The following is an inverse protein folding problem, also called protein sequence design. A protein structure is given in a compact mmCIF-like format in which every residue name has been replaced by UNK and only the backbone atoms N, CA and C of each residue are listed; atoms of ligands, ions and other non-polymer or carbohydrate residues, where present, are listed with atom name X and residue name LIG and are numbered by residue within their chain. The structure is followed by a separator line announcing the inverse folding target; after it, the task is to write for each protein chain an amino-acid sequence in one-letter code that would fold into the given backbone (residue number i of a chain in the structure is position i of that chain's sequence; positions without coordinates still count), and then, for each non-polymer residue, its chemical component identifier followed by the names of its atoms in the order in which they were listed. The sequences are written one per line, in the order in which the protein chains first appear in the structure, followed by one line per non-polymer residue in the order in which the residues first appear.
data_IF_674948597492
#
_entry.id   IF_674948597492
#
_cell.length_a   1.000
_cell.length_b   1.000
_cell.length_c   1.000
_cell.angle_alpha   90.00
_cell.angle_beta   90.00
_cell.angle_gamma   90.00
#
_symmetry.space_group_name_H-M   'P 1'
#
loop_
_entity.id
_entity.type
_entity.pdbx_description
1 polymer ?
#
# COMPACT_ATOMS: atom_id res chain seq x y z
N UNK A 1 40.95 5.36 -57.64
CA UNK A 1 39.78 5.41 -58.10
C UNK A 1 39.57 3.31 -57.73
N UNK A 2 38.84 3.03 -56.66
CA UNK A 2 37.66 2.74 -56.24
C UNK A 2 37.32 1.10 -57.21
N UNK A 3 36.63 0.17 -57.05
CA UNK A 3 35.61 0.20 -55.95
C UNK A 3 36.21 -1.66 -55.63
N UNK A 4 35.52 -2.79 -54.40
CA UNK A 4 34.01 -2.79 -54.10
C UNK A 4 34.31 -3.85 -52.75
N UNK A 5 33.73 -3.45 -51.98
CA UNK A 5 33.19 -4.97 -51.27
C UNK A 5 32.46 -4.63 -50.37
N UNK A 6 31.14 -5.23 -50.20
CA UNK A 6 29.95 -5.39 -49.54
C UNK A 6 30.26 -5.34 -47.75
N UNK A 7 28.99 -4.29 -47.43
CA UNK A 7 29.28 -4.41 -46.58
C UNK A 7 27.52 -5.16 -45.74
N UNK A 8 27.91 -5.86 -44.74
CA UNK A 8 26.71 -7.07 -44.29
C UNK A 8 26.65 -5.83 -43.17
N UNK A 9 25.68 -5.61 -42.61
CA UNK A 9 25.31 -4.63 -41.22
C UNK A 9 24.50 -5.59 -40.19
N UNK A 10 24.82 -6.06 -39.17
CA UNK A 10 24.12 -6.76 -38.16
C UNK A 10 24.32 -6.07 -36.82
N UNK A 11 22.99 -5.21 -37.15
CA UNK A 11 23.21 -4.15 -35.95
C UNK A 11 22.62 -4.88 -34.82
N UNK A 12 23.10 -5.45 -33.95
CA UNK A 12 23.34 -5.84 -32.49
C UNK A 12 22.76 -4.38 -31.60
N UNK A 13 21.30 -4.66 -31.36
CA UNK A 13 20.84 -4.00 -30.20
C UNK A 13 21.54 -4.44 -28.92
N UNK A 14 22.69 -3.80 -28.62
CA UNK A 14 22.81 -3.97 -26.93
C UNK A 14 21.44 -3.07 -25.88
N UNK A 15 20.96 -3.90 -25.50
CA UNK A 15 20.64 -3.12 -24.21
C UNK A 15 21.22 -3.24 -23.50
N UNK A 16 21.15 -2.23 -22.37
CA UNK A 16 22.53 -2.16 -21.32
C UNK A 16 21.76 -3.33 -20.58
N UNK A 17 22.27 -4.02 -20.45
CA UNK A 17 22.43 -5.36 -18.95
C UNK A 17 22.50 -4.46 -17.97
N UNK A 18 21.76 -3.62 -16.97
CA UNK A 18 21.67 -3.63 -15.87
C UNK A 18 22.42 -4.42 -14.67
N UNK A 19 23.95 -4.91 -14.66
CA UNK A 19 24.64 -5.79 -13.31
C UNK A 19 24.78 -4.45 -12.12
N UNK A 20 23.10 -4.66 -11.05
CA UNK A 20 23.50 -3.62 -9.75
C UNK A 20 24.06 -4.73 -8.79
N UNK A 21 25.00 -4.67 -9.11
CA UNK A 21 26.66 -4.82 -8.13
C UNK A 21 26.38 -3.83 -7.26
N UNK A 22 25.66 -3.76 -6.07
CA UNK A 22 26.31 -2.35 -5.07
C UNK A 22 25.32 -2.11 -4.68
N UNK A 23 25.29 -2.03 -3.16
CA UNK A 23 24.25 -1.49 -2.04
C UNK A 23 22.73 -1.98 -1.59
N UNK A 24 23.00 -3.54 -1.21
CA UNK A 24 21.30 -3.79 -0.60
C UNK A 24 21.21 -4.02 0.72
N UNK A 25 21.18 -2.61 1.36
CA UNK A 25 20.81 -2.61 3.04
C UNK A 25 19.87 -1.43 3.25
N UNK A 26 18.41 -2.33 3.19
CA UNK A 26 17.21 -1.64 2.91
C UNK A 26 15.98 -2.58 2.46
N UNK A 27 16.22 -3.89 3.00
CA UNK A 27 15.48 -4.73 2.41
C UNK A 27 14.09 -4.81 3.15
N UNK A 28 12.79 -4.79 2.21
CA UNK A 28 11.78 -4.71 2.79
C UNK A 28 11.21 -6.33 3.44
N UNK A 29 12.65 -7.01 4.43
CA UNK A 29 12.03 -8.19 4.40
C UNK A 29 11.81 -8.36 5.69
N UNK A 30 10.21 -9.58 5.23
CA UNK A 30 9.90 -10.22 6.30
C UNK A 30 10.52 -11.07 7.21
N UNK A 31 10.20 -10.90 8.38
CA UNK A 31 10.65 -12.00 9.05
C UNK A 31 10.13 -13.32 9.18
N UNK A 32 10.74 -14.71 8.31
CA UNK A 32 10.70 -15.62 8.01
C UNK A 32 10.02 -16.48 8.93
N UNK A 33 9.87 -17.05 9.52
CA UNK A 33 9.37 -18.39 10.67
C UNK A 33 9.47 -19.45 9.87
N UNK A 34 10.20 -20.56 10.61
CA UNK A 34 10.03 -21.76 9.90
C UNK A 34 8.62 -22.58 10.42
N UNK A 35 7.60 -22.76 9.20
CA UNK A 35 6.69 -23.59 9.03
C UNK A 35 5.58 -22.76 9.34
N UNK A 36 5.52 -21.09 9.43
CA UNK A 36 4.58 -20.39 9.79
C UNK A 36 4.23 -19.44 8.72
N UNK A 37 3.62 -19.59 8.05
CA UNK A 37 3.44 -18.43 6.88
C UNK A 37 2.63 -17.42 7.93
N UNK A 38 2.57 -15.95 6.85
CA UNK A 38 1.87 -15.14 7.30
C UNK A 38 0.16 -15.28 6.27
N UNK A 39 -0.85 -14.47 7.30
CA UNK A 39 -0.49 -14.23 8.66
C UNK A 39 -0.41 -15.61 10.35
N UNK A 40 0.64 -15.14 10.74
CA UNK A 40 0.45 -16.30 11.70
C UNK A 40 -0.30 -16.01 12.80
N UNK A 41 -0.92 -17.19 13.29
CA UNK A 41 -2.18 -17.17 13.93
C UNK A 41 -1.39 -17.27 15.44
N UNK A 42 -1.50 -16.83 16.31
CA UNK A 42 -1.44 -17.01 17.88
C UNK A 42 -2.76 -17.70 18.51
N UNK A 43 -3.18 -18.65 18.59
CA UNK A 43 -4.38 -19.25 19.17
C UNK A 43 -3.37 -19.50 20.43
N UNK A 44 -4.08 -18.63 22.04
CA UNK A 44 -4.09 -19.05 23.48
C UNK A 44 -4.93 -19.94 23.74
N UNK A 45 -4.88 -21.07 24.47
CA UNK A 45 -5.63 -22.25 25.15
C UNK A 45 -6.08 -21.32 25.89
N UNK A 46 -7.35 -22.08 26.54
CA UNK A 46 -8.14 -21.64 27.74
C UNK A 46 -7.70 -22.51 28.93
N UNK A 47 -7.51 -21.40 30.03
CA UNK A 47 -6.73 -21.70 31.37
C UNK A 47 -5.11 -21.55 31.15
N UNK A 48 -4.64 -20.95 30.29
CA UNK A 48 -3.55 -20.63 30.65
C UNK A 48 -3.02 -19.40 31.90
N UNK A 49 -2.32 -19.84 32.84
CA UNK A 49 -1.83 -19.10 34.01
C UNK A 49 -1.74 -17.22 33.71
N UNK A 50 -1.84 -16.36 34.48
CA UNK A 50 -1.73 -14.95 34.12
C UNK A 50 -0.24 -14.92 33.99
N UNK A 51 0.33 -14.06 32.82
CA UNK A 51 1.51 -13.60 32.87
C UNK A 51 2.61 -14.53 32.14
N UNK A 52 1.80 -15.89 31.62
CA UNK A 52 2.90 -16.90 30.98
C UNK A 52 2.97 -16.26 29.39
N UNK A 53 3.49 -17.00 29.06
CA UNK A 53 4.11 -17.17 27.64
C UNK A 53 2.94 -18.16 26.91
N UNK A 54 2.04 -17.50 26.33
CA UNK A 54 0.90 -18.81 25.89
C UNK A 54 1.07 -19.17 24.54
N UNK A 55 2.29 -18.32 23.41
CA UNK A 55 2.31 -19.13 22.48
C UNK A 55 3.59 -18.24 21.99
N UNK A 56 4.19 -18.85 21.55
CA UNK A 56 5.65 -18.42 20.85
C UNK A 56 6.40 -19.05 19.42
N UNK A 57 6.83 -18.41 18.33
CA UNK A 57 6.91 -18.69 17.31
C UNK A 57 8.56 -19.92 17.28
N UNK A 58 9.05 -20.48 16.49
CA UNK A 58 10.40 -20.73 15.97
C UNK A 58 10.99 -19.86 15.93
N UNK A 59 12.28 -19.79 16.19
CA UNK A 59 13.38 -18.29 16.04
C UNK A 59 13.15 -18.25 14.09
N UNK A 60 13.27 -16.99 13.77
CA UNK A 60 13.02 -16.64 12.35
C UNK A 60 14.01 -17.12 11.74
N UNK A 61 14.13 -17.37 10.09
CA UNK A 61 15.75 -17.58 9.45
C UNK A 61 16.37 -16.58 9.78
N UNK A 62 17.49 -16.58 9.84
CA UNK A 62 18.97 -15.76 9.57
C UNK A 62 18.44 -14.50 8.69
N UNK A 63 18.29 -13.11 9.02
CA UNK A 63 18.19 -11.80 8.55
C UNK A 63 19.64 -11.83 7.68
N UNK A 64 19.00 -10.99 6.51
CA UNK A 64 20.09 -11.24 5.38
C UNK A 64 20.65 -9.92 6.05
N UNK A 65 19.89 -9.12 6.08
CA UNK A 65 20.39 -7.74 6.60
C UNK A 65 20.72 -7.55 8.18
N UNK A 66 21.84 -6.67 8.60
CA UNK A 66 21.44 -6.08 9.75
C UNK A 66 20.02 -5.68 10.08
N UNK A 67 19.61 -5.12 11.61
CA UNK A 67 18.38 -4.75 11.89
C UNK A 67 18.35 -3.92 13.75
N UNK A 68 17.88 -3.01 13.53
CA UNK A 68 17.55 -2.75 15.22
C UNK A 68 16.54 -2.36 15.35
N UNK A 69 15.10 -2.76 14.26
CA UNK A 69 14.09 -2.07 14.45
C UNK A 69 13.14 -3.24 14.17
N UNK A 70 12.56 -3.42 14.96
CA UNK A 70 11.41 -4.44 14.40
C UNK A 70 9.69 -4.41 14.10
N UNK A 71 9.20 -4.32 13.42
CA UNK A 71 7.58 -3.70 13.22
C UNK A 71 6.74 -5.02 12.66
N UNK A 72 6.11 -4.91 13.46
CA UNK A 72 4.54 -5.61 13.51
C UNK A 72 3.28 -5.18 13.49
N UNK A 73 2.71 -5.61 12.51
CA UNK A 73 0.88 -5.18 12.66
C UNK A 73 0.08 -6.53 12.58
N UNK A 74 -1.32 -6.56 12.72
CA UNK A 74 -1.96 -7.28 12.66
C UNK A 74 -3.54 -7.05 13.69
N UNK A 75 -3.90 -8.05 13.96
CA UNK A 75 -5.19 -8.39 14.74
C UNK A 75 -5.52 -8.93 16.12
N UNK A 76 -5.45 -7.97 16.93
CA UNK A 76 -5.51 -7.96 18.02
C UNK A 76 -6.76 -8.56 18.89
N UNK A 77 -7.19 -9.33 19.44
CA UNK A 77 -9.17 -9.50 19.51
C UNK A 77 -9.13 -9.05 20.71
N UNK A 78 -8.50 -9.13 21.97
CA UNK A 78 -8.29 -8.88 22.95
C UNK A 78 -7.28 -8.06 23.84
N UNK A 79 -7.32 -6.93 24.68
CA UNK A 79 -5.95 -5.74 25.17
C UNK A 79 -5.34 -6.60 26.05
N UNK A 80 -5.54 -7.64 27.07
CA UNK A 80 -4.24 -8.41 27.50
C UNK A 80 -3.76 -9.17 27.24
N UNK A 81 -3.78 -9.53 25.53
CA UNK A 81 -2.38 -9.61 25.20
C UNK A 81 -0.96 -8.99 24.43
N UNK A 82 -0.04 -9.49 25.22
CA UNK A 82 1.09 -8.65 25.25
C UNK A 82 2.07 -9.61 23.90
N UNK A 83 2.73 -8.71 23.20
CA UNK A 83 3.04 -9.12 22.34
C UNK A 83 4.38 -8.69 22.63
N UNK A 84 5.56 -9.98 22.46
CA UNK A 84 7.14 -9.32 23.02
C UNK A 84 7.90 -10.03 21.88
N UNK A 85 9.01 -9.80 21.59
CA UNK A 85 10.48 -10.71 20.77
C UNK A 85 11.31 -10.88 21.61
N UNK A 86 11.58 -12.16 21.08
CA UNK A 86 13.16 -12.38 21.81
C UNK A 86 13.96 -13.21 20.74
N UNK A 87 15.24 -11.79 20.60
CA UNK A 87 16.23 -11.92 20.24
C UNK A 87 17.31 -12.80 20.53
N UNK A 88 17.97 -14.11 19.90
CA UNK A 88 18.77 -14.91 20.15
C UNK A 88 20.29 -14.27 21.00
N UNK A 89 20.95 -15.19 21.27
CA UNK A 89 22.21 -14.51 21.51
C UNK A 89 23.21 -15.22 21.03
N UNK A 90 24.15 -14.23 20.84
CA UNK A 90 25.38 -14.17 20.05
C UNK A 90 25.90 -15.67 19.99
N UNK A 91 26.11 -15.83 21.00
CA UNK A 91 26.88 -17.27 21.73
C UNK A 91 26.22 -18.85 22.21
N UNK A 92 26.25 -19.78 21.53
CA UNK A 92 25.37 -20.87 22.42
C UNK A 92 25.43 -20.83 24.17
N UNK A 93 26.41 -19.65 24.76
CA UNK A 93 26.22 -20.08 26.33
C UNK A 93 25.21 -18.51 26.42
N UNK A 94 24.99 -17.94 25.50
CA UNK A 94 24.13 -16.22 25.55
C UNK A 94 22.66 -16.49 25.72
N UNK A 95 21.68 -16.16 27.20
CA UNK A 95 20.66 -16.41 26.70
C UNK A 95 20.32 -15.07 25.93
N UNK A 96 18.75 -15.25 24.93
CA UNK A 96 17.79 -14.72 24.68
C UNK A 96 17.72 -13.40 25.34
N UNK A 97 17.67 -12.40 24.76
CA UNK A 97 17.31 -10.99 25.52
C UNK A 97 15.87 -10.65 24.90
N UNK A 98 14.82 -10.47 25.52
CA UNK A 98 13.48 -10.40 25.31
C UNK A 98 13.20 -9.01 25.46
N UNK A 99 12.04 -8.38 24.39
CA UNK A 99 12.11 -6.76 24.42
C UNK A 99 10.42 -6.51 24.23
N UNK A 100 10.07 -5.83 24.97
CA UNK A 100 8.79 -5.37 24.86
C UNK A 100 8.52 -4.47 24.02
N UNK A 101 8.06 -3.96 22.94
CA UNK A 101 7.47 -3.21 22.16
C UNK A 101 8.12 -1.48 22.50
N UNK A 102 8.90 -0.86 21.98
CA UNK A 102 8.86 1.02 22.31
C UNK A 102 7.99 1.41 22.10
N UNK A 103 7.03 1.11 21.28
CA UNK A 103 5.66 1.95 21.17
C UNK A 103 4.62 0.71 20.40
N UNK A 104 3.59 0.72 20.78
CA UNK A 104 2.33 0.14 20.28
C UNK A 104 1.21 0.82 20.37
N UNK A 105 0.18 0.65 19.44
CA UNK A 105 -1.38 0.73 19.38
C UNK A 105 -2.41 -0.49 18.86
N UNK A 106 -3.29 -0.32 19.47
CA UNK A 106 -4.42 -1.33 19.54
C UNK A 106 -5.56 0.00 18.97
N UNK A 107 -6.29 -0.87 18.05
CA UNK A 107 -7.54 0.07 18.11
C UNK A 107 -8.56 -0.53 18.25
N UNK A 108 -9.86 0.36 18.71
CA UNK A 108 -10.90 -0.97 19.22
C UNK A 108 -11.54 -1.38 17.79
N UNK A 109 -11.11 -1.93 17.16
CA UNK A 109 -11.82 -3.27 15.72
C UNK A 109 -10.83 -4.66 15.94
N UNK A 110 -9.90 -4.10 16.89
CA UNK A 110 -8.64 -5.17 17.41
C UNK A 110 -6.80 -4.79 16.60
N UNK A 111 -7.24 -4.07 15.18
CA UNK A 111 -6.25 -3.87 14.62
C UNK A 111 -5.32 -3.09 15.59
N UNK A 112 -4.01 -3.69 15.64
CA UNK A 112 -2.83 -3.26 15.91
C UNK A 112 -1.45 -3.06 15.39
N UNK A 113 -0.29 -2.28 15.90
CA UNK A 113 0.91 -2.34 15.53
C UNK A 113 2.01 -2.18 16.89
N UNK A 114 2.69 -2.61 16.66
CA UNK A 114 3.71 -2.38 17.54
C UNK A 114 5.45 -2.41 17.00
N UNK A 115 5.89 -1.91 17.37
CA UNK A 115 7.50 -0.96 17.40
C UNK A 115 8.54 -1.83 18.40
N UNK A 116 9.31 -2.71 18.02
CA UNK A 116 10.56 -2.98 19.12
C UNK A 116 11.78 -2.30 18.79
N UNK A 117 12.94 -1.79 19.46
CA UNK A 117 13.69 -1.72 19.42
C UNK A 117 15.00 -2.60 20.02
N UNK A 118 15.93 -2.57 19.46
CA UNK A 118 17.00 -3.68 19.48
C UNK A 118 18.08 -3.19 19.07
N UNK A 119 19.27 -3.81 19.75
CA UNK A 119 20.74 -3.34 19.68
C UNK A 119 20.98 -4.28 18.25
N UNK A 120 21.37 -3.14 17.12
CA UNK A 120 21.74 -3.28 15.91
C UNK A 120 22.43 -5.21 16.21
N UNK A 121 21.77 -5.75 14.83
CA UNK A 121 22.10 -7.32 15.12
C UNK A 121 21.48 -7.78 13.90
N UNK A 122 21.93 -8.60 13.47
CA UNK A 122 21.67 -9.95 12.41
C UNK A 122 21.42 -11.52 12.96
N UNK A 123 21.25 -11.48 14.45
CA UNK A 123 20.34 -12.76 15.04
C UNK A 123 19.16 -13.17 14.92
N UNK A 124 18.63 -14.19 14.50
CA UNK A 124 16.96 -14.33 14.34
C UNK A 124 16.35 -14.08 15.75
N UNK A 125 14.67 -14.13 15.49
CA UNK A 125 14.37 -13.62 17.09
C UNK A 125 13.15 -14.60 16.63
N UNK A 126 12.31 -14.90 18.10
CA UNK A 126 10.48 -15.00 18.29
C UNK A 126 9.81 -14.18 18.56
N UNK A 127 8.74 -14.50 17.85
CA UNK A 127 7.12 -13.49 18.44
C UNK A 127 6.77 -14.39 19.68
N UNK A 128 6.39 -13.48 20.79
CA UNK A 128 6.08 -14.27 21.88
C UNK A 128 4.95 -13.55 22.42
N UNK A 129 4.00 -14.30 22.79
CA UNK A 129 2.68 -13.74 23.14
C UNK A 129 2.36 -14.16 24.76
N UNK A 130 2.67 -13.03 25.12
CA UNK A 130 2.39 -13.11 27.06
C UNK A 130 0.74 -12.82 27.16
N UNK A 131 0.01 -13.47 27.93
CA UNK A 131 -1.26 -13.88 28.53
C UNK A 131 -1.19 -12.94 29.72
N UNK A 132 -1.93 -11.92 29.48
CA UNK A 132 -1.95 -10.78 30.93
C UNK A 132 -3.34 -10.95 31.21
N UNK A 133 -4.58 -12.09 30.69
CA UNK A 133 -5.57 -12.08 31.39
C UNK A 133 -6.77 -11.96 30.42
N UNK A 134 -6.37 -12.40 29.37
CA UNK A 134 -7.18 -11.79 27.93
C UNK A 134 -8.23 -13.63 28.25
N UNK A 135 -9.68 -13.25 27.61
CA UNK A 135 -10.54 -13.66 27.91
C UNK A 135 -10.38 -15.25 27.02
N UNK A 136 -10.73 -16.15 27.07
CA UNK A 136 -11.05 -17.72 26.57
C UNK A 136 -11.26 -17.56 25.14
N UNK A 137 -10.69 -17.73 23.96
CA UNK A 137 -10.45 -18.06 22.57
C UNK A 137 -10.00 -16.38 22.09
N UNK A 138 -9.48 -15.56 23.01
CA UNK A 138 -8.86 -14.74 22.81
C UNK A 138 -7.68 -14.68 21.58
N UNK A 139 -7.54 -14.22 20.32
CA UNK A 139 -6.78 -14.71 19.23
C UNK A 139 -6.09 -13.22 18.91
N UNK A 140 -4.76 -13.87 18.06
CA UNK A 140 -3.65 -12.55 17.93
C UNK A 140 -3.49 -12.92 16.28
N UNK A 141 -3.27 -12.33 15.78
CA UNK A 141 -3.06 -12.68 13.86
C UNK A 141 -2.11 -11.40 13.53
N UNK A 142 -0.37 -12.19 13.65
CA UNK A 142 0.21 -11.21 12.49
C UNK A 142 0.07 -11.07 11.11
N UNK A 143 0.21 -10.02 10.91
CA UNK A 143 0.32 -9.64 9.17
C UNK A 143 1.46 -9.71 8.46
N UNK A 144 2.80 -9.20 9.45
CA UNK A 144 3.92 -8.58 9.20
C UNK A 144 4.75 -9.01 10.47
N UNK A 145 5.76 -8.91 10.17
CA UNK A 145 6.81 -8.82 10.86
C UNK A 145 7.98 -8.20 10.15
N UNK A 146 8.22 -6.74 9.79
CA UNK A 146 8.94 -6.34 9.11
C UNK A 146 10.09 -5.43 9.93
N UNK A 147 12.01 -6.14 9.17
CA UNK A 147 12.77 -5.81 10.30
C UNK A 147 13.47 -4.76 9.21
N UNK A 148 14.11 -3.99 10.26
CA UNK A 148 14.88 -2.67 9.65
C UNK A 148 15.58 -1.78 10.19
N UNK A 149 16.62 -1.25 9.84
CA UNK A 149 17.72 -0.23 10.43
C UNK A 149 16.40 1.01 10.47
N UNK A 150 16.42 1.69 11.68
CA UNK A 150 15.77 2.94 12.01
C UNK A 150 16.56 4.38 11.16
N UNK A 151 17.99 4.27 11.05
CA UNK A 151 18.49 5.32 10.22
C UNK A 151 18.49 4.86 9.05
N UNK A 152 18.04 4.04 8.49
CA UNK A 152 17.73 3.58 7.11
C UNK A 152 16.32 3.78 6.45
N UNK A 153 15.56 4.42 7.24
CA UNK A 153 14.05 4.31 6.99
C UNK A 153 13.79 5.18 5.95
N UNK A 154 12.37 5.75 5.32
CA UNK A 154 12.55 5.60 3.93
C UNK A 154 12.49 7.26 3.72
N UNK A 155 11.97 7.75 4.88
CA UNK A 155 12.36 8.89 5.17
C UNK A 155 13.02 9.26 6.25
N UNK A 156 13.43 10.25 6.29
CA UNK A 156 14.15 10.77 7.82
C UNK A 156 12.68 11.29 8.65
N UNK A 157 12.92 10.75 9.98
CA UNK A 157 12.35 11.51 11.31
C UNK A 157 11.50 12.85 10.75
N UNK A 158 10.91 13.02 10.38
CA UNK A 158 10.42 14.96 10.32
C UNK A 158 11.00 15.78 11.91
N UNK A 159 11.62 16.56 11.35
CA UNK A 159 12.15 17.23 12.42
C UNK A 159 10.63 18.20 13.58
N UNK A 160 11.04 17.95 14.67
CA UNK A 160 9.74 18.83 15.01
C UNK A 160 9.34 19.71 14.33
N UNK A 161 7.86 19.98 14.12
CA UNK A 161 7.21 21.34 14.06
C UNK A 161 6.94 22.04 14.66
N UNK A 162 6.87 23.38 14.75
CA UNK A 162 6.38 24.49 16.01
C UNK A 162 5.08 24.45 15.61
N UNK A 163 4.22 24.34 14.50
CA UNK A 163 3.13 24.17 13.94
C UNK A 163 2.84 22.96 12.65
N UNK A 164 1.60 22.75 12.90
CA UNK A 164 1.14 21.55 11.88
C UNK A 164 1.29 22.06 10.69
N UNK A 165 1.82 21.03 9.58
CA UNK A 165 2.21 21.82 8.36
C UNK A 165 0.50 21.43 7.67
N UNK A 166 0.05 22.31 7.06
CA UNK A 166 -0.95 21.96 6.26
C UNK A 166 -0.38 22.14 4.63
N UNK A 167 -0.97 21.09 3.98
CA UNK A 167 -0.46 20.64 2.62
C UNK A 167 -1.10 22.07 1.63
N UNK A 168 -0.61 22.61 0.61
CA UNK A 168 -1.17 23.33 -0.47
C UNK A 168 -2.52 22.93 -1.56
N UNK A 169 -3.79 22.62 -0.95
CA UNK A 169 -4.67 21.79 -1.97
C UNK A 169 -4.64 21.87 -3.25
N UNK A 170 -3.97 22.58 -4.17
CA UNK A 170 -3.41 22.49 -5.64
C UNK A 170 -2.49 21.32 -5.58
N UNK A 171 -1.99 20.79 -4.70
CA UNK A 171 -0.95 19.78 -4.94
C UNK A 171 -1.83 18.47 -5.06
N UNK A 172 -3.09 17.83 -4.60
CA UNK A 172 -4.67 17.33 -4.93
C UNK A 172 -5.17 17.27 -6.09
N UNK A 173 -5.53 16.29 -6.50
CA UNK A 173 -6.39 16.11 -7.60
C UNK A 173 -7.34 16.96 -7.71
N UNK A 174 -8.18 18.10 -7.85
CA UNK A 174 -9.54 18.72 -7.86
C UNK A 174 -10.51 18.05 -7.96
N UNK A 175 -11.16 18.45 -7.26
CA UNK A 175 -12.91 17.87 -6.93
C UNK A 175 -13.34 17.43 -8.29
N UNK A 176 -13.39 18.03 -9.30
CA UNK A 176 -13.67 17.91 -10.58
C UNK A 176 -12.88 16.88 -11.17
N UNK A 177 -12.33 16.02 -10.89
CA UNK A 177 -11.48 14.68 -11.44
C UNK A 177 -12.60 13.91 -11.85
N UNK A 178 -11.81 13.26 -13.23
CA UNK A 178 -12.96 12.14 -13.52
C UNK A 178 -13.43 11.04 -13.04
N UNK A 179 -13.30 10.91 -12.18
CA UNK A 179 -13.78 9.25 -10.78
C UNK A 179 -13.93 10.63 -9.73
N UNK A 180 -14.40 9.62 -8.95
CA UNK A 180 -15.46 10.34 -7.48
C UNK A 180 -14.33 9.51 -6.51
N UNK A 181 -13.71 10.08 -5.58
CA UNK A 181 -12.73 10.07 -4.71
C UNK A 181 -13.30 10.35 -3.44
N UNK A 182 -12.85 9.72 -2.11
CA UNK A 182 -13.12 10.08 -0.84
C UNK A 182 -11.97 10.45 -0.16
N UNK A 183 -12.12 11.58 -0.08
CA UNK A 183 -11.00 12.80 0.01
C UNK A 183 -10.64 12.23 2.00
N UNK A 184 -9.31 13.09 1.81
CA UNK A 184 -8.61 12.95 3.05
C UNK A 184 -9.70 13.68 4.53
N UNK A 185 -10.48 14.73 4.20
CA UNK A 185 -11.19 15.20 5.16
C UNK A 185 -12.29 14.02 5.29
N UNK A 186 -12.67 13.41 4.35
CA UNK A 186 -14.28 12.83 4.46
C UNK A 186 -13.69 10.90 5.15
N UNK A 187 -12.67 10.08 5.03
CA UNK A 187 -11.71 9.39 6.22
C UNK A 187 -11.02 9.90 7.40
N UNK A 188 -11.15 10.95 7.61
CA UNK A 188 -10.74 12.02 8.63
C UNK A 188 -8.83 11.65 8.57
N UNK A 189 -8.34 11.77 7.49
CA UNK A 189 -6.83 12.19 7.69
C UNK A 189 -6.31 12.92 8.86
N UNK A 190 -5.70 12.21 9.45
CA UNK A 190 -4.21 12.98 9.65
C UNK A 190 -3.51 14.17 9.08
N UNK A 191 -2.90 15.03 9.43
CA UNK A 191 -1.81 15.84 8.82
C UNK A 191 -0.23 15.34 8.53
N UNK A 192 -0.58 15.62 7.46
CA UNK A 192 1.03 15.10 7.20
C UNK A 192 2.25 15.88 9.05
N UNK A 193 3.44 15.16 9.04
CA UNK A 193 4.07 15.02 10.05
C UNK A 193 5.08 16.43 9.87
N UNK A 194 5.35 16.63 8.62
CA UNK A 194 6.14 17.39 8.02
C UNK A 194 5.81 17.70 6.07
N UNK A 195 7.00 19.02 5.67
CA UNK A 195 6.19 19.43 4.52
C UNK A 195 6.81 18.27 3.52
N UNK A 196 6.47 18.28 2.60
CA UNK A 196 6.69 17.44 1.46
C UNK A 196 7.38 17.29 -0.03
N UNK A 197 8.42 16.67 -0.32
CA UNK A 197 9.13 16.71 -1.56
C UNK A 197 8.02 16.91 -2.91
N UNK A 198 8.48 17.82 -3.80
CA UNK A 198 7.55 17.92 -4.91
C UNK A 198 8.04 16.91 -6.03
N UNK A 199 7.24 16.39 -6.86
CA UNK A 199 7.47 15.46 -7.92
C UNK A 199 6.42 15.76 -9.10
N UNK A 200 6.10 15.09 -10.09
CA UNK A 200 5.94 15.46 -11.74
C UNK A 200 5.78 13.86 -11.64
N UNK A 201 4.37 13.14 -12.15
CA UNK A 201 4.02 11.95 -12.52
C UNK A 201 4.87 11.29 -13.71
N UNK A 202 5.11 9.98 -13.84
CA UNK A 202 5.48 9.85 -14.81
C UNK A 202 5.42 7.68 -14.71
N UNK A 203 5.37 7.57 -13.61
CA UNK A 203 5.09 6.20 -13.75
C UNK A 203 3.85 5.37 -11.97
N UNK A 204 3.71 4.53 -12.47
CA UNK A 204 2.97 4.00 -11.15
C UNK A 204 3.12 2.54 -10.78
N UNK A 205 2.92 2.16 -9.34
CA UNK A 205 2.99 1.33 -8.64
C UNK A 205 1.88 0.42 -8.62
N UNK A 206 1.56 -0.91 -8.99
CA UNK A 206 0.32 -1.72 -7.80
C UNK A 206 0.96 -2.33 -6.32
N UNK A 207 0.56 -2.21 -5.73
CA UNK A 207 0.28 -2.53 -4.50
C UNK A 207 -0.64 -2.92 -4.01
N UNK A 208 -0.54 -4.22 -2.79
CA UNK A 208 -1.29 -4.58 -1.79
C UNK A 208 -1.18 -3.82 -0.31
N UNK A 209 -2.15 -4.01 0.42
CA UNK A 209 -1.77 -3.76 1.70
C UNK A 209 -1.44 -4.72 3.07
N UNK A 210 -1.20 -5.68 2.43
CA UNK A 210 -0.59 -7.17 3.51
C UNK A 210 -1.76 -7.20 4.76
N UNK A 211 -2.71 -6.56 4.60
CA UNK A 211 -3.58 -5.82 5.74
C UNK A 211 -4.69 -7.16 5.94
N UNK A 212 -5.29 -6.45 6.61
CA UNK A 212 -6.85 -6.87 6.77
C UNK A 212 -8.02 -6.44 5.31
N UNK A 213 -8.82 -7.52 4.93
CA UNK A 213 -9.44 -7.63 4.11
C UNK A 213 -10.89 -6.85 4.35
N UNK A 214 -10.95 -5.48 4.27
CA UNK A 214 -12.45 -4.97 4.55
C UNK A 214 -14.13 -5.34 4.07
N UNK A 215 -14.55 -5.98 4.94
CA UNK A 215 -15.50 -6.29 4.83
C UNK A 215 -17.16 -5.58 4.53
N UNK A 216 -16.99 -4.37 4.68
CA UNK A 216 -18.02 -3.22 4.74
C UNK A 216 -17.31 -1.88 4.36
N UNK A 217 -18.11 -1.11 3.86
CA UNK A 217 -17.34 0.52 4.01
C UNK A 217 -16.89 1.07 5.11
N UNK A 218 -17.28 1.00 6.38
CA UNK A 218 -17.39 1.38 7.54
C UNK A 218 -15.83 0.66 7.60
N UNK A 219 -15.72 -0.51 7.56
CA UNK A 219 -14.10 -1.22 7.66
C UNK A 219 -13.23 -0.61 7.00
N UNK A 220 -13.79 0.03 5.80
CA UNK A 220 -12.07 0.34 5.00
C UNK A 220 -12.01 1.03 4.96
N UNK A 221 -12.95 2.45 5.58
CA UNK A 221 -12.70 3.58 6.24
C UNK A 221 -11.81 3.33 7.63
N UNK A 222 -11.68 2.33 8.44
CA UNK A 222 -10.79 2.10 9.45
C UNK A 222 -9.35 1.48 9.23
N UNK A 223 -9.45 1.13 7.99
CA UNK A 223 -8.39 0.72 7.50
C UNK A 223 -7.68 1.58 7.01
N UNK A 224 -7.89 2.76 6.14
CA UNK A 224 -7.02 3.47 5.69
C UNK A 224 -6.63 4.22 6.94
N UNK A 225 -6.95 4.77 8.03
CA UNK A 225 -6.83 5.24 9.25
C UNK A 225 -5.77 4.72 9.78
N UNK A 226 -5.93 2.81 9.70
CA UNK A 226 -5.04 2.45 10.80
C UNK A 226 -3.66 2.32 9.33
N UNK A 227 -3.40 2.40 8.16
CA UNK A 227 -2.41 2.38 7.80
C UNK A 227 -1.65 3.77 7.60
N UNK A 228 -2.35 4.75 7.76
CA UNK A 228 -1.39 6.50 7.53
C UNK A 228 -1.10 6.03 9.13
N UNK A 229 -1.85 5.53 10.40
CA UNK A 229 -1.75 5.25 11.92
C UNK A 229 0.00 4.76 12.10
N UNK A 230 -0.47 3.26 11.29
CA UNK A 230 1.08 2.59 10.79
C UNK A 230 2.19 3.13 10.68
N UNK A 231 1.87 3.71 9.39
CA UNK A 231 3.06 4.41 8.42
C UNK A 231 3.65 5.50 9.55
N UNK A 232 3.21 6.83 10.23
CA UNK A 232 2.62 7.91 10.89
C UNK A 232 4.14 7.23 11.87
N UNK A 233 3.25 6.48 12.29
CA UNK A 233 3.66 6.36 14.00
C UNK A 233 4.07 5.14 13.95
N UNK A 234 4.31 4.25 13.43
CA UNK A 234 5.09 2.88 13.54
C UNK A 234 6.52 3.00 12.65
N UNK A 235 6.40 3.31 11.38
CA UNK A 235 7.10 3.23 10.29
C UNK A 235 7.65 5.19 10.44
N UNK A 236 7.47 5.93 10.90
CA UNK A 236 8.01 7.29 11.50
C UNK A 236 7.89 8.15 10.28
N UNK A 237 7.12 7.77 8.83
CA UNK A 237 7.10 8.07 8.04
C UNK A 237 5.97 9.78 7.88
N UNK A 238 6.21 10.28 6.74
CA UNK A 238 5.86 12.19 6.68
C UNK A 238 4.11 11.58 6.54
N UNK A 239 3.54 10.62 6.02
CA UNK A 239 2.23 10.48 5.83
C UNK A 239 1.86 8.46 5.35
N UNK A 240 0.82 8.51 4.98
CA UNK A 240 0.27 7.12 4.42
C UNK A 240 1.34 6.73 3.28
N UNK A 241 1.94 5.94 3.20
CA UNK A 241 2.59 6.14 1.43
C UNK A 241 1.93 6.07 0.25
N UNK A 242 0.91 5.99 0.59
CA UNK A 242 0.63 5.84 -1.03
C UNK A 242 -0.51 6.99 -1.43
N UNK A 243 -0.86 7.01 -2.91
CA UNK A 243 -1.51 8.51 -3.06
C UNK A 243 -3.00 8.18 -3.63
N UNK A 244 -3.34 6.40 -3.37
CA UNK A 244 -4.59 6.22 -3.73
C UNK A 244 -4.41 4.63 -3.19
N UNK A 245 -5.83 4.25 -2.36
CA UNK A 245 -5.99 3.45 -2.11
C UNK A 245 -7.36 3.05 -2.35
N UNK A 246 -7.60 1.55 -2.74
CA UNK A 246 -9.18 1.25 -3.14
C UNK A 246 -8.90 -0.17 -2.14
N UNK A 247 -10.47 -0.21 -1.87
CA UNK A 247 -11.31 -0.80 -0.87
C UNK A 247 -12.06 -1.83 -2.09
N UNK A 248 -11.90 -2.89 -1.20
CA UNK A 248 -13.05 -4.01 -2.14
C UNK A 248 -14.28 -4.05 -2.74
N UNK A 249 -14.92 -2.73 -2.49
CA UNK A 249 -16.10 -2.22 -2.76
C UNK A 249 -15.71 -1.24 -4.36
N UNK A 250 -14.39 -0.78 -4.41
CA UNK A 250 -14.37 0.06 -5.63
C UNK A 250 -14.11 1.41 -5.13
N UNK A 251 -14.05 1.68 -4.06
CA UNK A 251 -14.25 3.44 -3.62
C UNK A 251 -12.11 3.74 -3.68
N UNK A 252 -12.21 4.75 -3.55
CA UNK A 252 -10.75 4.87 -4.10
C UNK A 252 -10.65 6.14 -2.95
N UNK A 253 -9.80 5.67 -2.28
CA UNK A 253 -9.44 7.09 -1.31
C UNK A 253 -7.86 7.85 -1.73
N UNK A 254 -8.52 8.97 -1.11
CA UNK A 254 -7.38 9.98 -1.42
C UNK A 254 -6.16 9.69 -0.63
N UNK A 255 -4.90 9.18 -0.70
CA UNK A 255 -3.77 9.19 0.40
C UNK A 255 -2.98 10.66 0.09
N UNK A 256 -1.52 10.65 -0.03
CA UNK A 256 -1.07 11.56 -0.32
C UNK A 256 -1.58 12.56 -1.91
N UNK A 257 -1.18 13.67 -1.79
CA UNK A 257 -1.29 14.40 -2.82
C UNK A 257 -0.31 14.14 -4.10
N UNK A 258 -1.01 14.07 -5.31
CA UNK A 258 -0.54 13.08 -6.36
C UNK A 258 0.84 14.25 -6.75
N UNK A 259 1.29 15.47 -6.83
CA UNK A 259 1.93 16.26 -6.98
C UNK A 259 3.08 16.23 -5.82
N UNK A 260 3.45 15.13 -5.28
CA UNK A 260 4.12 15.14 -3.86
C UNK A 260 4.93 13.53 -3.78
N UNK A 261 6.07 13.15 -3.63
CA UNK A 261 6.61 12.09 -3.58
C UNK A 261 5.65 10.75 -2.54
N UNK A 262 5.48 10.04 -2.76
CA UNK A 262 5.58 9.12 -2.63
C UNK A 262 6.15 8.55 -1.35
N UNK A 263 5.85 7.11 -0.23
CA UNK A 263 6.90 6.65 0.76
C UNK A 263 6.70 4.88 0.67
N UNK A 264 6.31 4.76 -0.67
CA UNK A 264 5.57 3.05 -0.99
C UNK A 264 6.56 2.48 -1.48
N UNK A 265 7.54 2.85 -2.64
CA UNK A 265 8.94 1.76 -2.89
C UNK A 265 10.36 2.90 -2.66
N UNK A 266 11.27 2.14 -1.83
CA UNK A 266 12.27 2.41 -1.54
C UNK A 266 12.91 2.47 -2.43
N UNK A 267 13.73 4.18 -2.33
CA UNK A 267 14.20 4.84 -3.45
C UNK A 267 13.83 4.71 -5.12
N UNK A 268 12.49 4.57 -5.22
CA UNK A 268 11.89 4.97 -6.03
C UNK A 268 10.20 6.00 -6.11
N UNK A 269 10.46 6.57 -5.22
CA UNK A 269 9.59 7.36 -4.73
C UNK A 269 9.03 8.50 -6.30
N UNK A 270 10.35 9.00 -6.62
CA UNK A 270 10.38 10.14 -7.61
C UNK A 270 9.53 9.83 -8.76
N UNK A 271 8.39 10.97 -8.82
CA UNK A 271 7.35 10.61 -10.33
C UNK A 271 6.92 9.07 -10.23
N UNK A 272 6.75 8.31 -9.12
CA UNK A 272 6.04 7.29 -9.24
C UNK A 272 4.61 7.21 -7.93
N UNK A 273 3.26 7.17 -8.78
CA UNK A 273 2.31 6.99 -8.15
C UNK A 273 2.15 5.64 -7.95
N UNK A 274 1.76 5.35 -6.23
CA UNK A 274 1.53 4.15 -5.54
C UNK A 274 -0.23 4.04 -5.43
N UNK A 275 -0.09 2.68 -5.83
CA UNK A 275 -1.78 2.66 -5.57
C UNK A 275 -1.90 1.05 -5.25
N UNK A 276 -2.76 1.17 -3.54
CA UNK A 276 -2.85 -0.10 -3.23
C UNK A 276 -4.11 -0.51 -2.43
N UNK A 277 -4.63 -1.57 -3.52
CA UNK A 277 -5.69 -2.39 -2.91
C UNK A 277 -5.51 -2.80 -1.72
N UNK A 278 -6.95 -2.85 -0.89
CA UNK A 278 -6.61 -3.10 0.26
C UNK A 278 -7.24 -4.53 0.35
N UNK A 279 -5.74 -5.15 1.31
CA UNK A 279 -6.25 -6.61 1.66
C UNK A 279 -4.59 -7.78 1.51
N UNK A 280 -4.92 -8.95 1.63
CA UNK A 280 -3.90 -10.03 1.37
C UNK A 280 -3.84 -11.03 0.05
N UNK A 281 -3.23 -10.76 -0.95
CA UNK A 281 -3.03 -11.26 -1.74
C UNK A 281 -2.18 -12.39 -2.39
N UNK A 282 -1.68 -12.68 -0.84
CA UNK A 282 -0.26 -13.61 -1.09
C UNK A 282 -0.62 -15.24 -0.10
N UNK A 283 -0.42 -15.61 -0.93
CA UNK A 283 -0.93 -17.04 -0.44
C UNK A 283 0.03 -17.40 1.43
N UNK A 284 -0.58 -18.22 2.19
CA UNK A 284 -2.11 -18.79 2.11
C UNK A 284 -3.43 -17.94 2.21
N UNK A 285 -3.07 -16.68 1.85
CA UNK A 285 -4.19 -15.87 2.36
C UNK A 285 -4.61 -15.11 0.39
N UNK A 286 -5.53 -16.03 0.36
CA UNK A 286 -6.21 -15.27 -0.85
C UNK A 286 -7.35 -14.61 -1.35
N UNK A 287 -7.20 -13.26 -0.90
CA UNK A 287 -8.28 -12.29 -0.71
C UNK A 287 -9.22 -12.20 -1.95
N UNK A 288 -9.95 -12.09 -3.00
CA UNK A 288 -10.68 -12.09 -3.78
C UNK A 288 -10.15 -10.31 -4.51
N UNK A 289 -9.60 -10.17 -5.83
CA UNK A 289 -9.94 -9.07 -6.54
C UNK A 289 -10.83 -8.55 -7.18
N UNK A 290 -11.84 -8.05 -6.05
CA UNK A 290 -13.01 -7.67 -7.07
C UNK A 290 -13.00 -7.29 -7.91
N UNK A 291 -14.31 -7.13 -8.99
CA UNK A 291 -14.37 -6.62 -10.27
C UNK A 291 -14.58 -4.88 -10.01
N UNK A 292 -15.02 -4.18 -9.01
CA UNK A 292 -15.20 -3.18 -8.36
C UNK A 292 -13.78 -2.26 -8.00
N UNK A 293 -13.00 -3.09 -7.63
CA UNK A 293 -11.55 -2.65 -6.52
C UNK A 293 -10.62 -2.62 -8.24
N UNK A 294 -10.30 -3.79 -9.27
CA UNK A 294 -10.34 -3.98 -10.57
C UNK A 294 -10.43 -2.58 -11.26
N UNK A 295 -11.81 -2.66 -11.70
CA UNK A 295 -12.11 -1.10 -12.22
C UNK A 295 -11.15 0.13 -11.84
N UNK A 296 -11.63 0.62 -10.50
CA UNK A 296 -11.20 1.65 -9.63
C UNK A 296 -9.36 1.57 -9.99
N UNK A 297 -9.19 0.29 -10.10
CA UNK A 297 -7.87 0.52 -10.35
C UNK A 297 -7.30 0.86 -11.44
N UNK A 298 -7.90 0.16 -12.63
CA UNK A 298 -8.23 0.39 -14.17
C UNK A 298 -8.24 2.09 -14.28
N UNK A 299 -9.65 2.65 -13.45
CA UNK A 299 -9.65 4.15 -13.49
C UNK A 299 -8.65 4.75 -13.03
N UNK A 300 -8.13 4.96 -12.48
CA UNK A 300 -6.97 5.41 -11.81
C UNK A 300 -5.54 5.36 -12.94
N UNK A 301 -5.23 4.55 -13.14
CA UNK A 301 -4.39 3.92 -13.92
C UNK A 301 -4.93 4.21 -15.70
N UNK A 302 -5.84 5.16 -15.98
CA UNK A 302 -6.37 5.44 -17.56
C UNK A 302 -6.10 7.00 -17.14
N UNK A 303 -6.47 7.66 -15.92
CA UNK A 303 -6.16 8.76 -16.00
C UNK A 303 -4.80 9.45 -15.58
N UNK A 304 -3.99 8.59 -15.55
CA UNK A 304 -2.51 8.38 -15.68
C UNK A 304 -2.14 8.58 -16.58
N UNK A 305 -2.04 8.22 -17.66
CA UNK A 305 -2.16 7.44 -18.95
C UNK A 305 -2.51 8.70 -20.30
N UNK A 306 -3.52 9.26 -19.47
CA UNK A 306 -4.01 10.43 -20.18
C UNK A 306 -3.82 11.71 -19.61
N UNK A 307 -3.45 12.01 -18.61
CA UNK A 307 -2.53 13.07 -18.12
C UNK A 307 -1.66 13.26 -18.20
N UNK A 308 -0.89 12.11 -17.69
CA UNK A 308 0.60 12.46 -17.34
C UNK A 308 1.94 11.77 -18.75
N UNK A 309 3.19 11.61 -18.51
CA UNK A 309 4.12 10.70 -19.58
C UNK A 309 4.21 9.42 -19.09
N UNK A 310 2.80 8.55 -19.07
CA UNK A 310 2.05 7.20 -18.22
C UNK A 310 2.59 6.58 -19.94
N UNK A 311 3.20 5.51 -20.29
CA UNK A 311 3.12 4.71 -21.53
C UNK A 311 2.95 3.54 -20.82
N UNK A 312 2.55 2.40 -21.62
CA UNK A 312 2.40 0.99 -21.27
C UNK A 312 3.75 -0.04 -20.45
N UNK A 313 5.07 0.66 -20.74
CA UNK A 313 5.91 0.44 -20.11
C UNK A 313 6.24 1.27 -18.04
N UNK A 314 5.62 1.85 -17.88
CA UNK A 314 5.12 2.86 -17.04
C UNK A 314 4.51 2.67 -16.09
N UNK A 315 4.27 0.66 -15.91
CA UNK A 315 3.20 0.23 -14.86
C UNK A 315 4.15 -0.95 -14.27
N UNK A 316 4.04 -0.73 -12.83
CA UNK A 316 4.86 -1.71 -12.43
C UNK A 316 3.84 -2.64 -11.11
N UNK A 317 4.38 -3.92 -10.42
CA UNK A 317 4.02 -3.81 -9.31
C UNK A 317 4.93 -4.09 -8.54
N UNK A 318 4.74 -4.11 -7.17
CA UNK A 318 6.27 -3.74 -6.11
C UNK A 318 7.32 -4.07 -6.60
N UNK A 319 7.27 -5.71 -6.72
CA UNK A 319 8.39 -6.55 -6.75
C UNK A 319 8.78 -6.43 -7.93
N UNK A 320 8.41 -5.67 -9.08
CA UNK A 320 9.08 -5.74 -10.30
C UNK A 320 9.97 -4.50 -10.12
N UNK A 321 10.12 -3.42 -9.19
CA UNK A 321 11.07 -2.55 -8.65
C UNK A 321 11.46 -2.57 -7.29
N UNK A 322 11.33 -2.95 -6.52
CA UNK A 322 11.59 -3.46 -5.35
C UNK A 322 11.39 -4.62 -4.62
N UNK A 323 12.65 -5.40 -3.56
CA UNK A 323 12.55 -6.55 -2.74
C UNK A 323 11.39 -6.67 -2.10
N UNK A 324 10.74 -7.40 -2.93
CA UNK A 324 8.63 -7.33 -1.90
C UNK A 324 8.21 -8.27 -2.21
N UNK A 325 7.43 -9.27 -1.60
CA UNK A 325 6.36 -9.84 -2.39
C UNK A 325 5.00 -9.20 -3.15
N UNK A 326 5.23 -7.43 -2.19
CA UNK A 326 3.87 -7.30 -2.71
C UNK A 326 4.30 -7.12 -4.01
N UNK A 327 2.79 -6.72 -4.94
CA UNK A 327 1.33 -7.17 -4.14
C UNK A 327 0.63 -8.19 -3.56
N UNK A 328 1.27 -9.44 -3.70
CA UNK A 328 1.54 -10.51 -3.45
C UNK A 328 1.02 -11.32 -4.96
N UNK A 329 1.10 -12.92 -4.92
CA UNK A 329 1.20 -13.06 -5.79
C UNK A 329 -0.39 -13.49 -6.64
N UNK A 330 -1.51 -13.51 -5.87
CA UNK A 330 -2.63 -13.79 -6.50
C UNK A 330 -3.09 -12.31 -7.35
N UNK A 331 -2.60 -11.05 -6.78
CA UNK A 331 -2.90 -9.64 -7.66
C UNK A 331 -1.63 -9.54 -8.61
N UNK A 332 -0.85 -10.08 -7.99
CA UNK A 332 0.40 -9.63 -9.67
C UNK A 332 0.30 -10.76 -10.65
N UNK A 333 -0.67 -11.79 -10.52
CA UNK A 333 -1.26 -12.42 -11.07
C UNK A 333 -1.91 -11.96 -12.35
N UNK A 334 -2.74 -10.85 -12.03
CA UNK A 334 -4.00 -10.00 -12.72
C UNK A 334 -3.08 -9.00 -13.61
N UNK A 335 -2.07 -8.70 -13.29
CA UNK A 335 -1.08 -7.47 -13.52
C UNK A 335 -0.97 -6.83 -15.30
N UNK A 336 -1.21 -8.20 -15.77
CA UNK A 336 -1.21 -8.34 -17.64
C UNK A 336 -2.58 -8.01 -17.67
N UNK A 337 -3.48 -8.33 -17.30
CA UNK A 337 -4.84 -8.07 -17.23
C UNK A 337 -5.13 -6.80 -17.28
N UNK A 338 -4.70 -6.20 -15.98
CA UNK A 338 -4.78 -4.50 -15.77
C UNK A 338 -4.05 -3.61 -16.53
N UNK A 339 -3.07 -3.98 -17.02
CA UNK A 339 -2.22 -3.62 -18.09
C UNK A 339 -3.12 -3.41 -19.33
N UNK A 340 -3.80 -4.38 -19.85
CA UNK A 340 -4.12 -4.27 -21.41
C UNK A 340 -5.36 -3.93 -21.29
N UNK A 341 -6.09 -3.55 -19.94
CA UNK A 341 -7.21 -3.04 -19.64
C UNK A 341 -7.59 -1.39 -19.89
N UNK A 342 -6.04 -1.01 -19.39
CA UNK A 342 -5.65 0.59 -18.95
C UNK A 342 -4.69 0.99 -20.52
N UNK A 343 -3.95 0.21 -21.30
CA UNK A 343 -3.38 0.91 -22.24
C UNK A 343 -4.17 0.61 -23.45
N UNK A 344 -4.75 -0.59 -23.89
CA UNK A 344 -5.56 -0.90 -25.02
C UNK A 344 -6.49 0.03 -25.46
N UNK A 345 -6.66 0.90 -26.65
CA UNK A 345 -7.44 1.64 -26.46
C UNK A 345 -9.03 0.89 -26.95
N UNK A 346 -9.77 1.52 -26.29
CA UNK A 346 -11.10 1.45 -26.10
C UNK A 346 -11.66 0.86 -27.41
N UNK A 347 -12.56 0.24 -28.16
CA UNK A 347 -13.58 1.28 -29.60
C UNK A 347 -14.15 2.18 -29.06
N UNK A 348 -14.18 2.83 -29.81
CA UNK A 348 -14.95 4.10 -29.86
C UNK A 348 -16.58 3.72 -29.75
N UNK A 349 -17.24 4.17 -28.42
CA UNK A 349 -18.09 3.24 -28.08
C UNK A 349 -19.53 3.71 -29.69
N UNK A 350 -19.97 2.25 -29.72
CA UNK A 350 -20.79 2.51 -31.01
C UNK A 350 -22.12 3.74 -31.20
N UNK A 351 -21.62 4.65 -32.28
CA UNK A 351 -22.88 5.64 -31.85
C UNK A 351 -24.07 5.15 -31.77
N UNK A 352 -24.27 5.78 -30.66
CA UNK A 352 -26.16 5.27 -30.10
C UNK A 352 -26.78 5.91 -31.23
N UNK A 353 -27.36 4.54 -31.73
CA UNK A 353 -28.46 5.05 -33.17
C UNK A 353 -29.75 5.08 -32.00
N UNK A 354 -29.73 6.74 -32.20
CA UNK A 354 -31.03 7.10 -31.65
C UNK A 354 -32.78 6.71 -31.95
N UNK A 355 -32.72 6.11 -32.89
CA UNK A 355 -33.55 5.32 -33.13
C UNK A 355 -33.93 4.11 -32.54
N UNK A 356 -33.71 3.69 -31.62
CA UNK A 356 -33.46 2.46 -30.82
C UNK A 356 -33.38 2.52 -29.74
N UNK A 357 -32.92 3.88 -28.80
CA UNK A 357 -33.42 4.33 -27.45
C UNK A 357 -35.00 4.65 -27.15
N UNK A 358 -35.71 4.02 -26.27
CA UNK A 358 -36.98 3.58 -26.13
C UNK A 358 -37.45 5.28 -25.75
N UNK A 359 -38.94 5.29 -25.93
CA UNK A 359 -38.97 6.62 -26.23
C UNK A 359 -39.19 7.23 -24.69
N UNK A 360 -38.73 8.02 -24.78
CA UNK A 360 -38.29 9.17 -22.87
C UNK A 360 -39.77 9.35 -22.44
N UNK A 361 -40.16 8.85 -20.93
CA UNK A 361 -41.25 9.19 -20.63
C UNK A 361 -41.26 10.47 -20.39
N UNK A 362 -42.59 10.67 -19.76
CA UNK A 362 -43.13 12.16 -19.90
C UNK A 362 -42.62 13.09 -18.99
N UNK A 363 -41.79 12.26 -18.26
CA UNK A 363 -40.66 12.91 -17.00
C UNK A 363 -39.18 13.26 -17.61
N UNK A 364 -38.74 12.37 -18.35
CA UNK A 364 -37.60 12.86 -18.97
C UNK A 364 -37.80 13.69 -20.12
N UNK A 365 -38.90 13.79 -20.87
CA UNK A 365 -39.16 14.58 -21.84
C UNK A 365 -39.47 15.95 -20.90
N UNK A 366 -39.82 16.12 -20.37
CA UNK A 366 -40.14 17.60 -19.20
C UNK A 366 -38.50 17.79 -19.00
N UNK A 367 -37.45 17.33 -18.31
CA UNK A 367 -36.68 17.32 -18.26
C UNK A 367 -35.32 18.06 -19.09
N UNK A 368 -35.67 16.81 -20.41
CA UNK A 368 -34.80 17.08 -21.31
C UNK A 368 -35.71 18.72 -21.83
N UNK A 369 -36.72 18.93 -21.99
CA UNK A 369 -37.11 20.46 -22.53
C UNK A 369 -36.68 21.48 -21.28
N UNK A 370 -36.76 21.27 -20.36
CA UNK A 370 -36.17 22.30 -18.73
C UNK A 370 -34.27 22.45 -19.64
N UNK A 371 -33.50 21.09 -20.04
CA UNK A 371 -32.50 21.69 -20.02
C UNK A 371 -32.36 21.99 -21.85
N UNK A 372 -32.89 21.68 -22.63
CA UNK A 372 -32.86 22.94 -23.53
C UNK A 372 -33.29 24.32 -23.43
N UNK A 373 -34.44 24.36 -22.94
CA UNK A 373 -34.51 25.94 -22.32
C UNK A 373 -33.30 26.50 -21.74
N UNK A 374 -32.57 26.22 -20.40
CA UNK A 374 -31.38 26.38 -20.11
C UNK A 374 -30.08 26.98 -20.56
N UNK A 375 -30.17 25.80 -21.84
CA UNK A 375 -29.03 26.20 -22.44
C UNK A 375 -29.43 27.19 -23.93
N UNK A 376 -30.03 27.65 -24.32
CA UNK A 376 -30.64 28.35 -25.17
C UNK A 376 -30.59 29.73 -24.21
N UNK A 377 -30.66 29.77 -22.74
CA UNK A 377 -30.61 30.85 -21.94
C UNK A 377 -29.38 31.10 -21.90
N UNK A 378 -28.56 30.39 -21.72
CA UNK A 378 -26.69 30.20 -21.35
C UNK A 378 -26.31 30.86 -23.38
N UNK A 379 -26.91 30.20 -24.18
CA UNK A 379 -26.51 31.01 -25.19
C UNK A 379 -27.26 32.42 -25.86
N UNK A 380 -27.78 32.85 -25.69
CA UNK A 380 -28.77 34.23 -25.47
C UNK A 380 -28.31 35.40 -24.61
N UNK A 381 -27.51 35.08 -23.40
CA UNK A 381 -26.83 36.12 -22.69
C UNK A 381 -25.71 36.68 -23.12
N UNK A 382 -25.79 37.71 -23.55
CA UNK A 382 -24.45 38.76 -24.31
C UNK A 382 -23.53 39.22 -22.70
N UNK A 383 -22.62 39.01 -23.50
CA UNK A 383 -21.34 38.99 -22.97
C UNK A 383 -21.22 40.32 -22.40
#
# INVERSE_FOLDING_TARGET
MTATLRLALFTLLLAPSFSHAGLKTGSEDNAVFGGLPYPIEAALTAGQKLGVVGFETPYSLTPAAEYDTVLLQGEMSDPALRVEIAVKGRSFFSAASVYAPSSSRRFSNGRFWARFSVPLTRQPFKLRVVNLGAADGAKLSFYEAEMTVESLSREAPPPPAEKPYIPDPSLSLPYSAPFKMIRRAEWKAELPKSSYTLHQPFYFTLHHTQGNYPKTPEAAISEIQFVQDYHQNAKKWIDIGYHFMVDPFGNIYEGRPIRVEGAHVLSRNTGNIGISIMGNYHPPVSNPVTPASAGSFVTIGRYLKDTYAVNVSSFYAHRDIGNSDCPGDDLYARKAELRDLIFTPQPAPLPVNLSDAPPLTPAQQQSLTRLKTYLLSIEASPQ
#
